data_IF_638371361286
#
_entry.id   IF_638371361286
#
_cell.length_a   1.000
_cell.length_b   1.000
_cell.length_c   1.000
_cell.angle_alpha   90.00
_cell.angle_beta   90.00
_cell.angle_gamma   90.00
#
_symmetry.space_group_name_H-M   'P 1'
#
loop_
_entity.id
_entity.type
_entity.pdbx_description
1 polymer ?
#
# COMPACT_ATOMS: atom_id res chain seq x y z
N UNK A 1 16.63 -4.80 -26.49
CA UNK A 1 16.60 -4.08 -24.91
C UNK A 1 16.23 -5.81 -24.27
N UNK A 2 17.04 -6.22 -23.06
CA UNK A 2 16.66 -7.67 -22.64
C UNK A 2 16.02 -7.03 -21.28
N UNK A 3 15.01 -6.60 -21.42
CA UNK A 3 13.42 -6.51 -20.21
C UNK A 3 13.59 -7.72 -19.42
N UNK A 4 13.70 -7.62 -18.06
CA UNK A 4 13.99 -8.89 -16.79
C UNK A 4 12.64 -8.64 -16.04
N UNK A 5 11.97 -7.42 -15.34
CA UNK A 5 11.24 -7.46 -14.76
C UNK A 5 10.05 -5.94 -15.49
N UNK A 6 9.33 -5.66 -14.94
CA UNK A 6 8.30 -4.97 -15.20
C UNK A 6 7.02 -5.18 -13.96
N UNK A 7 7.00 -3.77 -13.52
CA UNK A 7 6.55 -3.10 -12.53
C UNK A 7 5.24 -2.42 -12.92
N UNK A 8 4.28 -2.53 -12.26
CA UNK A 8 2.53 -1.98 -12.57
C UNK A 8 2.12 -1.53 -11.42
N UNK A 9 1.68 -0.53 -11.65
CA UNK A 9 0.56 0.00 -10.29
C UNK A 9 -0.59 -0.51 -10.70
N UNK A 10 -1.82 -0.37 -9.44
CA UNK A 10 -2.88 -0.84 -10.10
C UNK A 10 -4.28 -0.41 -10.26
N UNK A 11 -4.25 1.05 -9.83
CA UNK A 11 -5.47 2.00 -10.08
C UNK A 11 -5.44 2.86 -11.14
N UNK A 12 -6.09 2.75 -12.29
CA UNK A 12 -5.56 3.55 -13.51
C UNK A 12 -4.48 3.51 -14.39
N UNK A 13 -4.15 2.54 -13.64
CA UNK A 13 -3.08 1.03 -15.02
C UNK A 13 -3.35 -0.21 -14.97
N UNK A 14 -3.68 -1.15 -14.55
CA UNK A 14 -3.99 -2.47 -13.98
C UNK A 14 -5.21 -2.52 -14.52
N UNK A 15 -5.89 -1.73 -13.15
CA UNK A 15 -7.95 -1.28 -12.87
C UNK A 15 -7.93 -0.02 -13.66
N UNK A 16 -8.67 0.07 -14.40
CA UNK A 16 -9.68 1.55 -14.84
C UNK A 16 -10.29 1.86 -13.77
N UNK A 17 -10.83 3.25 -14.14
CA UNK A 17 -11.97 3.73 -13.05
C UNK A 17 -13.39 3.08 -12.34
N UNK A 18 -13.65 2.37 -13.15
CA UNK A 18 -14.55 1.36 -12.81
C UNK A 18 -14.42 -0.01 -12.21
N UNK A 19 -13.05 -0.05 -11.88
CA UNK A 19 -12.33 -1.32 -10.80
C UNK A 19 -12.25 -2.72 -11.70
N UNK A 20 -11.96 -2.92 -12.95
CA UNK A 20 -11.83 -3.87 -13.52
C UNK A 20 -10.66 -3.85 -14.54
N UNK A 21 -10.16 -4.70 -15.09
CA UNK A 21 -9.21 -4.65 -16.01
C UNK A 21 -9.79 -5.58 -17.63
N UNK A 22 -9.29 -5.10 -18.27
CA UNK A 22 -9.95 -5.15 -20.00
C UNK A 22 -8.62 -6.97 -20.06
N UNK A 23 -9.32 -7.78 -20.93
CA UNK A 23 -9.55 -8.88 -21.79
C UNK A 23 -7.76 -8.38 -22.47
N UNK A 24 -7.48 -7.10 -23.03
CA UNK A 24 -6.34 -6.94 -23.73
C UNK A 24 -5.17 -7.15 -22.44
N UNK A 25 -5.47 -5.91 -21.68
CA UNK A 25 -4.56 -5.99 -19.97
C UNK A 25 -4.34 -7.54 -19.84
N UNK A 26 -5.04 -8.69 -19.35
CA UNK A 26 -4.48 -9.60 -19.12
C UNK A 26 -3.99 -10.26 -20.31
N UNK A 27 -4.36 -10.67 -21.61
CA UNK A 27 -3.22 -11.12 -22.55
C UNK A 27 -2.09 -10.40 -22.56
N UNK A 28 -1.94 -8.83 -21.95
CA UNK A 28 -0.50 -8.24 -22.36
C UNK A 28 0.21 -8.61 -21.08
N UNK A 29 -0.20 -8.86 -20.25
CA UNK A 29 0.22 -9.05 -18.90
C UNK A 29 0.61 -10.97 -19.07
N UNK A 30 0.08 -11.63 -19.71
CA UNK A 30 0.51 -12.97 -19.95
C UNK A 30 1.05 -13.31 -21.13
N UNK A 31 1.33 -12.14 -22.37
CA UNK A 31 2.42 -12.12 -23.17
C UNK A 31 3.97 -11.49 -22.44
N UNK A 32 3.88 -10.90 -21.27
CA UNK A 32 4.92 -10.37 -21.07
C UNK A 32 5.88 -11.68 -20.34
N UNK A 33 4.74 -12.27 -19.54
CA UNK A 33 5.31 -13.69 -18.63
C UNK A 33 5.70 -14.45 -19.26
N UNK A 34 5.13 -14.59 -20.50
CA UNK A 34 5.43 -15.83 -21.31
C UNK A 34 7.00 -15.83 -22.20
N UNK A 35 7.33 -14.40 -22.23
CA UNK A 35 9.02 -14.06 -22.62
C UNK A 35 9.97 -14.25 -21.50
N UNK A 36 9.74 -14.63 -19.87
CA UNK A 36 10.59 -14.87 -19.14
C UNK A 36 10.51 -13.38 -17.85
N UNK A 37 9.92 -12.63 -18.90
CA UNK A 37 9.16 -11.26 -17.67
C UNK A 37 9.18 -11.31 -16.56
N UNK A 38 9.85 -10.90 -15.36
CA UNK A 38 8.86 -11.17 -14.02
C UNK A 38 7.59 -9.83 -14.00
N UNK A 39 6.53 -9.84 -13.80
CA UNK A 39 5.41 -9.30 -13.72
C UNK A 39 5.30 -9.02 -12.17
N UNK A 40 5.52 -7.42 -11.41
CA UNK A 40 5.53 -6.99 -10.38
C UNK A 40 4.22 -6.23 -10.13
N UNK A 41 3.43 -6.38 -8.98
CA UNK A 41 2.66 -5.32 -8.88
C UNK A 41 3.18 -4.20 -7.77
N UNK A 42 3.17 -2.97 -8.02
CA UNK A 42 3.96 -2.08 -7.10
C UNK A 42 2.09 -1.02 -6.87
N UNK A 43 1.54 -1.11 -5.53
CA UNK A 43 0.40 -0.67 -5.32
C UNK A 43 0.73 0.36 -3.87
N UNK A 44 -0.53 0.99 -3.66
CA UNK A 44 -0.52 1.76 -2.46
C UNK A 44 -1.64 0.76 -1.21
N UNK A 45 -2.53 -0.32 -1.97
CA UNK A 45 -3.24 -0.95 -1.39
C UNK A 45 -2.63 -2.31 -0.38
N UNK A 46 -3.51 -2.79 0.67
CA UNK A 46 -3.48 -3.42 1.34
C UNK A 46 -2.89 -4.92 0.23
N UNK A 47 -1.62 -6.00 0.54
CA UNK A 47 -1.73 -6.99 0.08
C UNK A 47 -2.66 -7.83 -0.28
N UNK A 48 -3.38 -8.32 1.20
CA UNK A 48 -4.24 -9.10 1.60
C UNK A 48 -5.49 -8.84 0.64
N UNK A 49 -5.91 -7.67 0.10
CA UNK A 49 -7.20 -7.14 -0.84
C UNK A 49 -6.70 -7.41 -1.87
N UNK A 50 -5.58 -7.12 -2.49
CA UNK A 50 -5.66 -7.11 -3.82
C UNK A 50 -5.67 -8.77 -4.33
N UNK A 51 -5.48 -10.02 -3.15
CA UNK A 51 -5.13 -11.64 -3.88
C UNK A 51 -5.89 -11.80 -4.94
N UNK A 52 -7.26 -11.69 -5.02
CA UNK A 52 -8.12 -12.44 -6.01
C UNK A 52 -7.40 -11.78 -7.42
N UNK A 53 -7.60 -10.25 -7.43
CA UNK A 53 -6.85 -9.28 -8.80
C UNK A 53 -5.56 -10.26 -9.16
N UNK A 54 -4.39 -10.69 -8.53
CA UNK A 54 -3.79 -11.01 -9.10
C UNK A 54 -3.24 -12.63 -8.95
N UNK A 55 -4.31 -13.38 -8.55
CA UNK A 55 -4.62 -14.56 -8.46
C UNK A 55 -4.98 -14.77 -10.28
N UNK A 56 -5.92 -13.66 -10.55
CA UNK A 56 -6.79 -14.06 -12.02
C UNK A 56 -5.60 -13.29 -12.84
N UNK A 57 -4.39 -12.82 -12.79
CA UNK A 57 -3.51 -12.19 -13.58
C UNK A 57 -2.13 -13.47 -13.46
N UNK A 58 -2.46 -14.14 -12.62
CA UNK A 58 -0.95 -15.09 -12.61
C UNK A 58 -0.01 -14.02 -11.98
N UNK A 59 0.11 -13.11 -10.98
CA UNK A 59 1.14 -12.28 -10.30
C UNK A 59 1.47 -12.58 -8.74
N UNK A 60 2.56 -13.32 -8.63
CA UNK A 60 2.85 -13.79 -7.41
C UNK A 60 3.67 -12.73 -6.65
N UNK A 61 4.37 -11.31 -7.20
CA UNK A 61 5.55 -10.61 -6.68
C UNK A 61 4.52 -9.53 -6.29
N UNK A 62 5.03 -8.28 -5.58
CA UNK A 62 4.40 -7.58 -4.94
C UNK A 62 4.82 -6.53 -4.02
N UNK A 63 4.48 -5.55 -4.27
CA UNK A 63 4.97 -4.17 -3.37
C UNK A 63 3.60 -3.32 -3.28
N UNK A 64 3.47 -4.00 -1.92
CA UNK A 64 2.14 -2.47 -0.77
C UNK A 64 2.13 -1.73 -0.56
N UNK A 65 1.31 -1.17 0.14
CA UNK A 65 1.50 -0.05 1.38
C UNK A 65 1.99 1.13 0.57
N UNK A 66 2.40 1.69 -0.47
CA UNK A 66 3.46 2.38 -0.91
C UNK A 66 4.71 2.27 -0.88
N UNK A 67 5.13 1.00 -0.32
CA UNK A 67 6.36 0.12 -0.41
C UNK A 67 6.51 -0.26 0.74
N UNK A 68 6.03 -0.09 1.57
CA UNK A 68 5.86 -0.43 3.35
C UNK A 68 6.29 -2.10 3.30
N UNK A 69 6.01 -2.62 2.57
CA UNK A 69 5.92 -4.13 2.56
C UNK A 69 5.92 -4.72 1.01
N UNK A 70 7.00 -5.90 0.53
CA UNK A 70 7.37 -6.23 -0.31
C UNK A 70 7.40 -8.28 -0.22
N UNK A 71 6.34 -8.96 -1.06
CA UNK A 71 7.57 -10.07 -1.26
C UNK A 71 7.32 -10.57 -2.82
N UNK A 72 8.39 -11.25 -2.97
CA UNK A 72 9.00 -12.28 -4.15
C UNK A 72 8.39 -13.44 -4.17
N UNK A 73 7.50 -13.90 -4.95
CA UNK A 73 7.13 -15.34 -4.50
C UNK A 73 6.99 -16.19 -3.18
N UNK A 74 6.18 -15.20 -2.39
CA UNK A 74 5.66 -15.24 -0.96
C UNK A 74 7.04 -15.22 0.04
N UNK A 75 8.36 -14.86 -0.61
CA UNK A 75 9.77 -14.46 0.65
C UNK A 75 9.34 -12.80 0.60
N UNK A 76 9.23 -12.56 2.10
CA UNK A 76 9.47 -11.08 2.43
C UNK A 76 10.77 -10.50 2.10
N UNK A 77 10.56 -9.61 1.02
CA UNK A 77 11.94 -8.77 0.62
C UNK A 77 12.03 -7.43 1.44
N UNK A 78 11.07 -6.61 1.59
CA UNK A 78 10.90 -5.30 2.18
C UNK A 78 9.34 -5.17 3.58
N UNK A 79 10.34 -5.03 4.79
CA UNK A 79 8.97 -5.04 5.69
C UNK A 79 9.25 -3.58 6.79
N UNK A 80 9.02 -2.34 6.02
CA UNK A 80 8.75 -1.18 6.84
C UNK A 80 7.94 -0.81 7.66
N UNK A 81 7.82 -1.99 9.13
CA UNK A 81 6.89 -1.63 10.40
C UNK A 81 7.05 -0.63 10.87
N UNK A 82 5.70 0.29 11.53
CA UNK A 82 5.90 1.12 12.26
C UNK A 82 6.82 0.57 13.49
N UNK A 83 7.16 1.85 14.33
CA UNK A 83 7.81 1.77 15.35
C UNK A 83 6.31 1.40 17.00
N UNK A 84 7.16 0.79 17.30
CA UNK A 84 5.91 0.05 18.58
C UNK A 84 5.46 0.99 19.34
N UNK A 85 6.28 2.56 19.69
CA UNK A 85 5.62 3.91 20.51
C UNK A 85 5.25 4.58 19.51
N UNK A 86 5.17 4.57 18.23
CA UNK A 86 4.42 5.40 17.81
C UNK A 86 2.92 4.73 17.65
N UNK A 87 2.81 3.63 17.06
CA UNK A 87 1.30 2.84 17.69
C UNK A 87 0.73 3.47 18.73
N UNK A 88 1.44 2.92 19.75
CA UNK A 88 1.25 3.59 21.76
C UNK A 88 0.35 4.78 21.42
N UNK A 89 1.40 6.05 21.07
CA UNK A 89 0.94 6.77 20.91
C UNK A 89 -0.31 7.37 19.77
N UNK A 90 0.04 6.79 18.88
CA UNK A 90 -1.31 6.62 18.08
C UNK A 90 -2.60 6.02 19.02
N UNK A 91 -2.44 4.92 19.76
CA UNK A 91 -3.64 4.90 20.38
C UNK A 91 -4.08 5.54 21.65
N UNK A 92 -3.24 6.39 22.37
CA UNK A 92 -3.40 7.24 23.23
C UNK A 92 -4.09 8.13 22.78
N UNK A 93 -3.76 8.80 21.63
CA UNK A 93 -4.01 10.30 20.91
C UNK A 93 -5.68 10.57 20.67
N UNK A 94 -5.51 8.99 19.94
CA UNK A 94 -6.86 8.34 19.47
C UNK A 94 -8.19 8.01 20.53
N UNK A 95 -7.59 7.80 21.32
CA UNK A 95 -8.80 7.71 22.87
C UNK A 95 -8.90 8.58 23.55
N UNK A 96 -8.22 9.91 23.79
CA UNK A 96 -8.26 10.75 23.96
C UNK A 96 -8.83 11.94 23.01
N UNK A 97 -8.51 12.01 21.59
CA UNK A 97 -9.37 12.96 21.24
C UNK A 97 -10.39 12.37 20.24
N UNK A 98 -11.22 10.58 20.98
CA UNK A 98 -12.22 10.10 19.97
C UNK A 98 -12.09 10.32 18.47
N UNK A 99 -10.66 9.98 18.30
CA UNK A 99 -10.36 9.52 16.90
C UNK A 99 -10.42 8.19 16.66
N UNK A 100 -10.45 7.50 15.26
CA UNK A 100 -10.89 6.18 14.85
C UNK A 100 -9.01 6.11 14.19
N UNK A 101 -8.74 4.72 14.09
CA UNK A 101 -7.64 4.02 13.41
C UNK A 101 -7.64 2.70 12.81
N UNK A 102 -7.26 2.87 11.67
CA UNK A 102 -7.44 1.11 11.04
C UNK A 102 -5.43 1.16 10.53
N UNK A 103 -5.04 0.22 11.71
CA UNK A 103 -3.70 -0.57 11.29
C UNK A 103 -4.18 -1.71 10.39
N UNK A 104 -2.92 -1.54 9.48
CA UNK A 104 -3.04 -2.53 8.46
C UNK A 104 -1.64 -3.09 8.96
N UNK A 105 -2.15 -4.38 8.50
CA UNK A 105 -0.53 -5.48 8.61
C UNK A 105 -0.52 -6.23 7.21
N UNK A 106 0.33 -7.32 7.13
CA UNK A 106 0.63 -7.64 6.15
C UNK A 106 -0.85 -8.77 5.55
N UNK A 107 -1.20 -8.98 6.54
CA UNK A 107 -2.50 -9.90 6.52
C UNK A 107 -4.14 -9.58 6.53
N UNK A 108 -4.27 -8.09 7.47
CA UNK A 108 -5.54 -8.13 7.55
C UNK A 108 -5.62 -6.34 7.94
N UNK A 109 -7.07 -5.90 8.10
CA UNK A 109 -6.94 -4.61 8.80
C UNK A 109 -7.21 -4.47 10.31
N UNK A 110 -6.92 -4.18 11.00
CA UNK A 110 -7.34 -3.69 12.23
C UNK A 110 -7.48 -2.11 12.63
N UNK A 111 -9.09 -2.53 13.31
CA UNK A 111 -9.78 -1.55 13.83
C UNK A 111 -9.69 -0.87 15.55
N UNK A 112 -9.49 0.63 15.90
CA UNK A 112 -9.48 0.40 16.82
C UNK A 112 -11.33 0.26 17.11
N UNK A 113 -11.82 0.29 16.22
CA UNK A 113 -13.43 -0.21 16.65
C UNK A 113 -14.23 -0.49 15.35
N UNK A 114 -14.67 -1.60 15.22
CA UNK A 114 -15.99 -1.71 14.21
C UNK A 114 -17.16 -1.24 14.23
N UNK A 115 -17.80 -0.86 15.49
CA UNK A 115 -19.28 -0.25 15.54
C UNK A 115 -19.10 1.32 15.15
N UNK A 116 -18.28 1.94 14.95
CA UNK A 116 -18.73 3.30 14.19
C UNK A 116 -19.34 3.28 13.06
N UNK A 117 -20.07 4.46 12.58
CA UNK A 117 -20.45 4.76 11.24
C UNK A 117 -19.53 5.01 10.81
N UNK A 118 -18.39 6.26 10.98
CA UNK A 118 -17.58 6.56 10.41
C UNK A 118 -16.05 5.09 9.65
N UNK A 119 -16.05 4.12 10.63
CA UNK A 119 -15.62 3.41 10.27
C UNK A 119 -16.43 2.43 9.63
N UNK A 120 -17.55 2.00 9.65
CA UNK A 120 -18.23 1.35 8.26
C UNK A 120 -18.58 2.35 7.03
N UNK A 121 -18.44 3.23 6.89
CA UNK A 121 -18.36 4.11 6.06
C UNK A 121 -17.06 4.02 5.19
N UNK A 122 -16.07 3.99 5.94
CA UNK A 122 -14.45 3.41 5.38
C UNK A 122 -14.16 2.01 5.16
N UNK A 123 -15.18 1.21 5.82
CA UNK A 123 -14.67 0.13 5.15
C UNK A 123 -15.29 -0.20 4.17
N UNK A 124 -16.60 0.22 3.87
CA UNK A 124 -17.41 -0.06 2.49
C UNK A 124 -16.62 1.33 1.29
N UNK A 125 -16.71 1.97 1.60
CA UNK A 125 -15.78 3.32 0.69
C UNK A 125 -14.32 2.22 0.05
N UNK A 126 -13.78 1.67 0.57
CA UNK A 126 -12.38 0.94 0.47
C UNK A 126 -12.61 -0.69 -0.01
N UNK A 127 -13.58 -0.68 0.17
CA UNK A 127 -14.30 -2.53 -0.07
C UNK A 127 -13.22 -3.46 0.90
N UNK A 128 -13.09 -3.07 1.80
CA UNK A 128 -12.31 -4.17 2.93
C UNK A 128 -13.09 -5.22 3.29
N UNK A 129 -12.13 -6.01 3.63
CA UNK A 129 -12.66 -7.80 3.32
C UNK A 129 -12.14 -8.27 4.76
N UNK A 130 -10.80 -7.92 5.64
CA UNK A 130 -10.08 -8.81 6.14
C UNK A 130 -9.78 -7.64 7.54
N UNK A 131 -11.26 -7.53 8.13
CA UNK A 131 -11.31 -6.63 9.09
C UNK A 131 -11.80 -7.25 10.53
N UNK A 132 -10.38 -6.58 11.87
CA UNK A 132 -10.78 -6.95 12.99
C UNK A 132 -10.63 -6.30 13.87
N UNK A 133 -10.75 -5.85 15.21
CA UNK A 133 -10.47 -5.25 16.16
C UNK A 133 -9.06 -5.30 16.44
N UNK A 134 -8.63 -4.41 16.81
CA UNK A 134 -6.96 -3.76 17.01
C UNK A 134 -6.81 -4.75 18.44
N UNK A 135 -5.70 -5.56 18.80
CA UNK A 135 -5.09 -6.66 19.32
C UNK A 135 -3.61 -5.93 19.35
N UNK A 136 -2.95 -5.90 20.96
CA UNK A 136 -1.92 -5.59 21.33
C UNK A 136 -0.77 -6.59 20.56
N UNK A 137 -1.17 -7.87 19.82
CA UNK A 137 -0.11 -8.52 19.50
C UNK A 137 0.33 -8.40 18.31
N UNK A 138 -0.63 -7.89 17.74
CA UNK A 138 -0.03 -6.91 15.91
C UNK A 138 1.47 -5.92 16.12
N UNK A 139 1.03 -5.05 17.20
CA UNK A 139 1.70 -3.98 17.02
C UNK A 139 2.99 -3.89 16.41
N UNK A 140 3.53 -4.59 16.37
CA UNK A 140 5.04 -4.88 15.72
C UNK A 140 4.73 -5.29 14.22
N UNK A 141 3.80 -6.07 14.09
CA UNK A 141 3.54 -5.83 12.41
C UNK A 141 2.47 -5.01 11.66
N UNK A 142 2.15 -3.90 12.14
CA UNK A 142 1.93 -3.19 11.52
C UNK A 142 2.92 -2.21 10.29
N UNK A 143 2.46 -2.17 9.19
CA UNK A 143 3.04 -1.47 8.12
C UNK A 143 2.81 -0.36 7.50
N UNK A 144 1.10 -0.26 7.64
CA UNK A 144 0.46 1.53 7.35
C UNK A 144 -0.91 1.54 8.53
N UNK A 145 -0.55 2.73 8.51
CA UNK A 145 -1.66 3.50 9.35
C UNK A 145 -3.25 4.47 8.29
N UNK A 146 -4.36 4.60 8.71
CA UNK A 146 -5.01 5.45 8.19
C UNK A 146 -5.44 5.90 9.91
N UNK A 147 -5.32 7.17 10.30
CA UNK A 147 -6.21 8.39 10.98
C UNK A 147 -7.48 8.49 10.59
N UNK A 148 -8.50 8.34 11.24
CA UNK A 148 -9.93 8.80 10.89
C UNK A 148 -10.50 9.68 12.29
N UNK A 149 -11.62 10.67 11.64
CA UNK A 149 -12.08 11.57 12.14
C UNK A 149 -11.55 12.72 12.88
N UNK A 150 -10.69 13.04 12.14
CA UNK A 150 -9.37 13.96 12.71
C UNK A 150 -9.40 15.56 12.00
N UNK A 151 -10.17 16.22 13.08
CA UNK A 151 -10.30 17.84 12.47
C UNK A 151 -8.93 18.48 12.11
N UNK A 152 -8.70 19.24 11.23
CA UNK A 152 -7.89 19.89 10.41
C UNK A 152 -6.72 20.57 11.60
N UNK A 153 -7.21 21.12 13.11
CA UNK A 153 -6.19 21.30 14.29
C UNK A 153 -5.45 20.55 15.02
N UNK A 154 -6.16 19.22 14.65
CA UNK A 154 -5.47 17.90 15.69
C UNK A 154 -4.14 17.48 14.51
N UNK A 155 -4.24 17.66 13.02
CA UNK A 155 -3.44 16.66 12.59
C UNK A 155 -2.22 16.65 12.62
N UNK A 156 -1.11 17.87 13.25
CA UNK A 156 -0.31 17.77 13.82
C UNK A 156 -0.32 17.35 15.18
N UNK A 157 -0.84 16.62 15.78
CA UNK A 157 -0.06 15.24 16.93
C UNK A 157 0.03 14.27 16.63
N UNK A 158 -0.11 13.59 15.51
CA UNK A 158 -0.02 12.51 14.50
C UNK A 158 1.12 12.79 14.01
N UNK A 159 1.80 14.01 13.78
CA UNK A 159 3.30 14.22 13.27
C UNK A 159 4.21 14.02 14.25
N UNK A 160 4.68 12.35 14.53
CA UNK A 160 5.00 12.50 15.85
C UNK A 160 6.61 12.79 15.86
N UNK A 161 7.04 12.70 14.20
CA UNK A 161 8.34 12.73 14.36
C UNK A 161 8.76 13.61 12.54
N UNK A 162 10.00 13.50 12.19
CA UNK A 162 10.03 14.93 11.33
C UNK A 162 10.00 13.37 9.76
N UNK A 163 10.09 11.87 10.21
CA UNK A 163 9.53 11.24 9.47
C UNK A 163 8.38 10.98 9.00
N UNK A 164 7.38 11.52 9.60
CA UNK A 164 6.06 10.95 9.72
C UNK A 164 5.64 12.84 9.15
N UNK A 165 4.25 12.16 8.23
CA UNK A 165 3.66 13.34 8.02
C UNK A 165 2.07 12.29 7.25
N UNK A 166 1.16 13.19 7.38
CA UNK A 166 -0.15 12.75 6.93
C UNK A 166 -0.55 13.48 5.72
N UNK A 167 -1.35 12.85 4.98
CA UNK A 167 -1.80 13.11 3.56
C UNK A 167 -3.30 12.74 3.62
N UNK A 168 -4.55 13.80 3.03
CA UNK A 168 -5.70 13.59 3.38
C UNK A 168 -6.20 12.69 2.10
N UNK A 169 -7.22 11.89 2.91
CA UNK A 169 -8.10 10.34 1.79
C UNK A 169 -8.75 11.64 1.51
N UNK A 170 -8.66 11.47 -0.30
CA UNK A 170 -9.58 12.30 -1.09
C UNK A 170 -10.58 11.80 -1.61
N UNK A 171 -11.49 11.32 -0.51
CA UNK A 171 -12.62 10.47 -0.67
C UNK A 171 -13.96 11.44 -0.36
N UNK A 172 -15.23 11.10 -1.07
CA UNK A 172 -16.16 12.39 -0.53
C UNK A 172 -16.89 11.55 0.90
N UNK A 173 -16.53 11.95 1.99
CA UNK A 173 -17.40 12.07 3.30
C UNK A 173 -16.42 11.54 4.21
N UNK A 174 -14.85 11.17 3.68
CA UNK A 174 -13.79 10.82 4.46
C UNK A 174 -12.69 11.95 4.28
N UNK A 175 -13.44 12.96 4.66
CA UNK A 175 -12.55 14.32 4.46
C UNK A 175 -12.07 14.28 5.64
N UNK A 176 -12.09 13.78 6.49
CA UNK A 176 -11.25 13.89 8.01
C UNK A 176 -10.14 12.49 8.12
N UNK A 177 -10.30 11.99 7.54
CA UNK A 177 -9.33 10.51 7.25
C UNK A 177 -7.69 11.08 6.57
N UNK A 178 -7.10 10.46 7.34
CA UNK A 178 -5.54 11.14 6.94
C UNK A 178 -4.58 9.48 6.78
N UNK A 179 -4.07 9.35 5.72
CA UNK A 179 -2.97 8.04 5.82
C UNK A 179 -1.61 8.89 6.15
N UNK A 180 -1.11 7.49 7.37
CA UNK A 180 -0.04 8.39 7.71
C UNK A 180 1.38 7.90 6.98
N UNK A 181 2.09 8.71 6.37
CA UNK A 181 3.12 8.53 5.86
C UNK A 181 4.53 8.57 5.96
N UNK A 182 5.02 7.44 6.20
CA UNK A 182 6.94 7.54 6.88
C UNK A 182 7.38 8.18 5.37
N UNK A 183 8.19 9.33 5.76
CA UNK A 183 8.91 10.03 4.27
C UNK A 183 9.66 9.46 3.58
N UNK A 184 10.65 8.20 4.16
CA UNK A 184 11.55 7.28 3.89
C UNK A 184 11.41 6.11 3.06
N UNK A 185 9.32 5.83 3.17
CA UNK A 185 8.82 4.88 2.60
C UNK A 185 8.18 5.25 1.16
N UNK A 186 8.44 4.61 0.36
CA UNK A 186 8.07 5.22 -0.95
C UNK A 186 8.04 3.60 -2.26
N UNK A 187 7.38 3.56 -3.19
CA UNK A 187 7.37 2.28 -3.94
C UNK A 187 8.96 2.17 -4.90
N UNK A 188 9.55 3.57 -5.16
CA UNK A 188 10.88 3.54 -5.85
C UNK A 188 11.95 2.55 -5.03
N UNK A 189 11.77 2.84 -3.55
CA UNK A 189 12.63 2.34 -2.51
C UNK A 189 12.43 0.92 -2.30
N UNK A 190 11.71 0.09 -2.42
CA UNK A 190 11.15 -1.03 -2.59
C UNK A 190 11.41 -1.64 -4.01
N UNK A 191 11.29 -1.08 -4.96
CA UNK A 191 11.63 -1.71 -5.87
C UNK A 191 12.97 -1.58 -6.14
N UNK A 192 13.99 -0.67 -6.23
CA UNK A 192 15.37 -0.82 -5.90
C UNK A 192 15.85 -2.28 -5.12
N UNK A 193 15.40 -2.00 -4.03
CA UNK A 193 15.26 -3.76 -3.05
C UNK A 193 15.08 -4.77 -3.68
N UNK A 194 14.05 -4.73 -4.73
CA UNK A 194 13.61 -5.83 -5.18
C UNK A 194 14.60 -6.35 -6.34
N UNK A 195 15.00 -4.99 -7.25
CA UNK A 195 15.80 -5.07 -8.29
C UNK A 195 17.52 -5.85 -7.50
N UNK A 196 17.53 -5.06 -6.76
CA UNK A 196 19.05 -5.92 -5.88
C UNK A 196 18.45 -7.46 -5.57
N UNK A 197 17.69 -7.81 -4.82
CA UNK A 197 17.38 -9.02 -4.61
C UNK A 197 17.27 -10.08 -5.79
N UNK A 198 17.04 -9.44 -6.90
CA UNK A 198 16.92 -10.47 -8.12
C UNK A 198 17.95 -10.29 -9.12
N UNK A 199 18.93 -9.53 -8.19
CA UNK A 199 20.28 -8.84 -9.22
C UNK A 199 19.87 -8.84 -10.95
N UNK A 200 18.95 -7.68 -10.51
CA UNK A 200 18.25 -6.91 -11.97
C UNK A 200 19.04 -5.61 -12.21
N UNK A 201 19.62 -5.19 -13.27
CA UNK A 201 20.16 -3.40 -13.26
C UNK A 201 18.47 -2.58 -13.75
N UNK A 202 18.70 -1.51 -13.64
CA UNK A 202 17.90 -0.47 -14.11
C UNK A 202 17.52 -0.80 -15.57
N UNK A 203 17.81 -0.92 -16.68
CA UNK A 203 18.09 -0.89 -18.08
C UNK A 203 17.26 -1.96 -17.99
N UNK A 204 17.07 -2.93 -17.38
CA UNK A 204 16.11 -4.11 -17.68
C UNK A 204 14.98 -4.01 -17.08
N UNK A 205 14.51 -2.63 -16.56
CA UNK A 205 13.26 -3.07 -15.52
C UNK A 205 11.99 -1.57 -16.53
N UNK A 206 11.06 -2.11 -16.62
CA UNK A 206 9.46 -0.93 -17.23
C UNK A 206 8.90 -0.89 -16.40
N UNK A 207 8.25 0.40 -15.83
CA UNK A 207 7.22 0.61 -14.96
C UNK A 207 6.18 1.33 -15.54
N UNK A 208 4.95 1.39 -15.37
CA UNK A 208 3.90 1.68 -15.22
C UNK A 208 2.91 2.49 -14.31
N UNK A 209 2.50 3.31 -14.05
CA UNK A 209 1.93 4.45 -13.32
C UNK A 209 1.19 5.21 -13.53
N UNK A 210 0.34 5.98 -12.87
CA UNK A 210 -0.41 6.71 -13.46
C UNK A 210 -0.82 8.47 -12.10
N UNK A 211 -1.10 7.42 -10.68
CA UNK A 211 -0.55 8.35 -9.77
C UNK A 211 0.84 8.84 -9.46
N UNK A 212 0.41 10.42 -8.43
CA UNK A 212 1.82 11.07 -7.74
C UNK A 212 2.75 9.88 -6.78
N UNK A 213 2.31 9.21 -6.10
CA UNK A 213 3.09 8.00 -5.73
C UNK A 213 3.66 7.20 -6.64
N UNK A 214 3.57 7.15 -7.87
CA UNK A 214 4.10 6.26 -8.94
C UNK A 214 5.59 7.11 -9.21
N UNK A 215 5.48 8.55 -9.06
CA UNK A 215 6.75 9.18 -9.33
C UNK A 215 8.08 8.54 -9.18
N UNK A 216 8.02 7.85 -7.85
CA UNK A 216 9.77 7.41 -7.22
C UNK A 216 10.11 6.27 -8.43
N UNK A 217 8.77 5.64 -8.39
CA UNK A 217 8.91 4.09 -9.11
C UNK A 217 9.35 4.64 -10.65
N UNK A 218 8.63 5.48 -11.15
CA UNK A 218 9.28 6.14 -12.50
C UNK A 218 10.37 6.05 -12.61
N UNK A 219 11.00 6.71 -11.99
CA UNK A 219 12.19 7.31 -11.74
C UNK A 219 13.34 6.63 -11.59
N UNK A 220 13.04 5.16 -10.77
CA UNK A 220 14.20 4.39 -10.43
C UNK A 220 14.23 3.14 -11.18
N UNK A 221 13.46 3.01 -12.31
CA UNK A 221 13.57 2.20 -13.52
C UNK A 221 13.85 2.34 -14.57
N UNK A 222 14.22 1.91 -16.17
CA UNK A 222 14.89 2.10 -17.13
C UNK A 222 14.03 2.85 -17.99
N UNK A 223 12.65 2.61 -18.27
CA UNK A 223 11.35 2.74 -19.12
C UNK A 223 10.07 2.79 -18.03
#
# INVERSE_FOLDING_TARGET
>A
MDYRALFLDIDGTILTTDHKYSQATKQAIEQVQAKGIEVIVATGRPLHEIKTLTNELNIHSFIGYNGGYATYNNKVIVNESFDRQIIKQYLELSNEHGHEIVFYTSEKNYFTSLDKPLVQQFIDCFELKYNEEFTPEIIDQVVSITVMNVEKKHVALYELTEEIRLEQVNIEGLGHSYDVIQTNVNKGKAIEKMMQHLNIKREQTIAFGDGLNDKQMLEVVGE
#
